data_IF_028181633092
#
_entry.id   IF_028181633092
#
_cell.length_a   1.000
_cell.length_b   1.000
_cell.length_c   1.000
_cell.angle_alpha   90.00
_cell.angle_beta   90.00
_cell.angle_gamma   90.00
#
_symmetry.space_group_name_H-M   'P 1'
#
loop_
_entity.id
_entity.type
_entity.pdbx_description
1 polymer ?
#
# COMPACT_ATOMS: atom_id res chain seq x y z
N UNK A 1 -28.97 11.02 13.42
CA UNK A 1 -27.47 10.74 12.79
C UNK A 1 -27.65 9.23 12.37
N UNK A 2 -27.99 8.97 11.20
CA UNK A 2 -27.89 7.51 10.50
C UNK A 2 -26.59 6.49 10.91
N UNK A 3 -26.92 5.20 11.42
CA UNK A 3 -25.82 4.78 11.31
C UNK A 3 -24.42 4.76 10.35
N UNK A 4 -24.87 5.23 9.11
CA UNK A 4 -23.67 5.75 8.20
C UNK A 4 -23.74 6.80 8.17
N UNK A 5 -24.11 7.83 8.55
CA UNK A 5 -23.77 9.39 8.81
C UNK A 5 -22.75 9.21 9.93
N UNK A 6 -22.62 8.62 11.43
CA UNK A 6 -22.13 7.88 12.33
C UNK A 6 -20.71 7.13 12.08
N UNK A 7 -20.63 6.42 10.86
CA UNK A 7 -19.48 5.81 10.41
C UNK A 7 -18.68 6.54 9.75
N UNK A 8 -19.30 7.70 8.85
CA UNK A 8 -18.64 8.42 8.80
C UNK A 8 -18.13 9.68 9.29
N UNK A 9 -18.83 10.08 10.43
CA UNK A 9 -18.06 11.06 11.30
C UNK A 9 -16.77 10.21 11.83
N UNK A 10 -17.51 9.14 12.42
CA UNK A 10 -15.85 8.55 12.92
C UNK A 10 -15.09 8.46 11.96
N UNK A 11 -14.55 7.78 10.88
CA UNK A 11 -13.71 7.42 9.55
C UNK A 11 -13.28 9.07 9.75
N UNK A 12 -13.79 10.66 9.61
CA UNK A 12 -13.01 11.86 9.32
C UNK A 12 -12.74 12.01 10.49
N UNK A 13 -12.88 11.83 12.11
CA UNK A 13 -12.00 12.07 13.02
C UNK A 13 -10.79 11.24 12.89
N UNK A 14 -10.83 10.24 13.18
CA UNK A 14 -9.92 9.54 12.94
C UNK A 14 -8.93 9.76 12.01
N UNK A 15 -8.88 9.83 11.06
CA UNK A 15 -8.12 10.12 9.88
C UNK A 15 -7.25 12.08 10.48
N UNK A 16 -7.90 12.64 10.90
CA UNK A 16 -7.33 13.66 11.59
C UNK A 16 -6.50 13.57 12.95
N UNK A 17 -6.76 12.85 14.02
CA UNK A 17 -5.83 12.26 15.36
C UNK A 17 -4.71 11.16 14.42
N UNK A 18 -5.27 10.38 13.26
CA UNK A 18 -4.09 9.88 12.83
C UNK A 18 -3.11 10.36 12.04
N UNK A 19 -3.20 11.64 11.50
CA UNK A 19 -2.27 12.04 10.74
C UNK A 19 -2.02 13.03 11.86
N UNK A 20 -2.05 13.65 12.41
CA UNK A 20 -1.16 14.47 14.09
C UNK A 20 -0.20 13.54 14.79
N UNK A 21 -1.02 12.56 15.26
CA UNK A 21 -0.42 12.20 16.55
C UNK A 21 0.34 10.44 16.22
N UNK A 22 -0.48 9.81 14.70
CA UNK A 22 -0.08 8.45 14.20
C UNK A 22 -0.62 7.55 14.49
N UNK A 23 -0.94 6.19 14.36
CA UNK A 23 -1.41 4.78 14.72
C UNK A 23 -1.33 4.85 16.13
N UNK A 24 0.68 4.73 16.57
CA UNK A 24 0.21 4.31 18.34
C UNK A 24 -0.03 5.84 18.90
N UNK A 25 0.07 6.82 18.69
CA UNK A 25 -0.32 8.08 19.60
C UNK A 25 -1.33 8.05 19.38
N UNK A 26 -2.31 7.29 18.61
CA UNK A 26 -4.10 7.64 18.94
C UNK A 26 -4.97 6.58 19.50
N UNK A 27 -5.27 6.95 20.76
CA UNK A 27 -6.50 5.67 21.26
C UNK A 27 -7.74 5.78 20.51
N UNK A 28 -8.56 4.68 21.18
CA UNK A 28 -10.10 4.61 20.80
C UNK A 28 -10.42 5.66 21.83
N UNK A 29 -9.97 5.81 22.63
CA UNK A 29 -10.53 6.71 23.84
C UNK A 29 -10.73 8.19 23.54
N UNK A 30 -9.43 8.33 22.55
CA UNK A 30 -9.47 10.04 22.02
C UNK A 30 -10.60 9.99 20.69
N UNK A 31 -10.45 8.74 20.24
CA UNK A 31 -11.62 9.07 18.92
C UNK A 31 -13.12 8.92 19.90
N UNK A 32 -12.89 8.35 20.38
CA UNK A 32 -14.52 7.81 20.92
C UNK A 32 -14.76 9.27 21.49
N UNK A 33 -14.30 10.33 22.08
CA UNK A 33 -14.59 11.74 22.89
C UNK A 33 -14.56 12.14 21.16
N UNK A 34 -13.43 12.68 20.93
CA UNK A 34 -13.62 13.46 19.33
C UNK A 34 -15.18 13.37 18.52
N UNK A 35 -15.52 12.12 18.59
CA UNK A 35 -16.48 11.52 18.17
C UNK A 35 -18.00 12.06 18.51
N UNK A 36 -17.36 12.38 20.06
CA UNK A 36 -19.06 12.76 20.59
C UNK A 36 -19.68 11.23 20.63
N UNK A 37 -18.75 9.69 20.77
CA UNK A 37 -20.00 8.57 21.23
C UNK A 37 -19.11 8.18 22.35
N UNK A 38 -19.85 6.49 22.55
CA UNK A 38 -19.48 5.80 23.45
C UNK A 38 -18.30 4.71 22.84
N UNK A 39 -17.11 4.33 23.64
CA UNK A 39 -16.58 3.73 23.21
C UNK A 39 -16.94 2.57 22.59
N UNK A 40 -18.17 2.00 22.99
CA UNK A 40 -18.67 0.70 22.19
C UNK A 40 -19.06 0.57 20.87
N UNK A 41 -19.43 2.00 20.49
CA UNK A 41 -20.00 2.52 19.12
C UNK A 41 -18.68 2.33 18.08
N UNK A 42 -17.65 2.63 18.24
CA UNK A 42 -16.20 2.39 17.59
C UNK A 42 -15.85 1.19 17.85
N UNK A 43 -16.25 0.54 18.50
CA UNK A 43 -15.78 -1.45 18.40
C UNK A 43 -16.93 -2.06 17.28
N UNK A 44 -18.16 -1.30 17.84
CA UNK A 44 -19.21 -1.71 16.65
C UNK A 44 -19.20 -1.94 15.52
N UNK A 45 -18.88 -0.12 14.80
CA UNK A 45 -18.78 0.04 13.55
C UNK A 45 -17.49 -0.49 12.86
N UNK A 46 -16.06 -0.62 13.89
CA UNK A 46 -14.68 -1.18 13.41
C UNK A 46 -14.46 -1.99 14.24
N UNK A 47 -14.38 -2.71 14.84
CA UNK A 47 -13.56 -3.88 15.66
C UNK A 47 -12.59 -3.45 16.55
N UNK A 48 -12.26 -2.21 16.19
CA UNK A 48 -10.72 -1.48 16.97
C UNK A 48 -10.51 -0.60 16.77
N UNK A 49 -9.08 -0.10 17.08
CA UNK A 49 -8.24 0.77 16.46
C UNK A 49 -7.71 0.32 15.40
N UNK A 50 -7.48 -0.74 14.99
CA UNK A 50 -6.56 -1.64 14.01
C UNK A 50 -7.50 -1.86 13.03
N UNK A 51 -8.96 -1.65 13.22
CA UNK A 51 -10.04 -1.48 12.05
C UNK A 51 -10.25 -0.43 11.55
N UNK A 52 -10.50 0.43 11.90
CA UNK A 52 -10.89 1.68 11.49
C UNK A 52 -9.48 2.97 11.46
N UNK A 53 -7.94 2.36 11.28
CA UNK A 53 -7.08 2.65 10.65
C UNK A 53 -7.18 1.92 9.37
N UNK A 54 -7.23 0.76 8.90
CA UNK A 54 -7.24 -0.06 7.93
C UNK A 54 -8.28 0.83 7.28
N UNK A 55 -9.42 1.41 7.40
CA UNK A 55 -10.38 1.89 6.43
C UNK A 55 -10.05 3.02 6.28
N UNK A 56 -9.40 3.96 7.08
CA UNK A 56 -8.72 5.06 6.75
C UNK A 56 -7.69 5.19 5.51
N UNK A 57 -6.99 4.10 5.95
CA UNK A 57 -5.73 3.82 5.12
C UNK A 57 -6.11 3.85 3.48
N UNK A 58 -6.97 2.81 3.46
CA UNK A 58 -7.82 1.53 2.60
C UNK A 58 -8.48 3.46 1.61
N UNK A 59 -9.04 3.82 2.56
CA UNK A 59 -9.85 5.03 1.60
C UNK A 59 -9.12 6.16 1.16
N UNK A 60 -7.97 6.16 1.73
CA UNK A 60 -6.99 7.05 0.80
C UNK A 60 -6.17 6.53 0.01
N UNK A 61 -6.26 5.28 0.07
CA UNK A 61 -5.19 4.35 -1.05
C UNK A 61 -6.01 4.82 -2.09
N UNK A 62 -7.58 4.22 -2.23
CA UNK A 62 -8.54 4.11 -3.12
C UNK A 62 -8.99 5.56 -4.01
N UNK A 63 -9.00 6.66 -3.12
CA UNK A 63 -8.89 7.80 -3.40
C UNK A 63 -7.94 8.34 -4.42
N UNK A 64 -6.72 8.42 -3.64
CA UNK A 64 -5.35 8.68 -4.80
C UNK A 64 -4.84 7.91 -5.59
N UNK A 65 -5.01 6.51 -5.65
CA UNK A 65 -5.09 5.82 -6.97
C UNK A 65 -6.06 5.54 -7.87
N UNK A 66 -6.95 5.70 -7.68
CA UNK A 66 -8.41 6.22 -8.24
C UNK A 66 -8.42 7.51 -9.38
N UNK A 67 -7.80 8.55 -8.66
CA UNK A 67 -7.19 9.83 -9.34
C UNK A 67 -6.08 9.76 -10.16
N UNK A 68 -5.00 8.79 -9.98
CA UNK A 68 -3.89 8.22 -10.64
C UNK A 68 -4.68 7.60 -12.25
N UNK A 69 -5.07 6.73 -11.73
CA UNK A 69 -5.82 5.85 -12.87
C UNK A 69 -6.44 6.82 -13.57
N UNK A 70 -7.23 7.36 -13.29
CA UNK A 70 -7.86 8.48 -14.07
C UNK A 70 -6.84 9.21 -14.92
N UNK A 71 -5.99 10.05 -14.46
CA UNK A 71 -5.34 10.91 -15.18
C UNK A 71 -4.40 10.06 -15.89
N UNK A 72 -3.93 8.80 -16.36
CA UNK A 72 -3.22 7.74 -17.20
C UNK A 72 -3.81 7.49 -17.97
N UNK A 73 -5.67 7.71 -18.18
CA UNK A 73 -6.37 7.01 -19.06
C UNK A 73 -6.26 8.20 -20.09
N UNK A 74 -5.61 9.37 -19.79
CA UNK A 74 -5.38 10.36 -21.09
C UNK A 74 -4.96 9.55 -22.11
N UNK A 75 -5.33 10.34 -23.26
CA UNK A 75 -5.34 10.12 -24.79
C UNK A 75 -3.67 9.66 -25.33
N UNK A 76 -2.95 11.18 -25.13
CA UNK A 76 -1.67 11.33 -25.11
C UNK A 76 -0.75 11.10 -24.14
N UNK A 77 0.51 10.74 -23.88
CA UNK A 77 1.36 11.05 -23.37
C UNK A 77 2.15 11.56 -22.35
N UNK A 78 2.45 12.99 -22.76
CA UNK A 78 2.83 14.32 -22.37
C UNK A 78 1.60 14.64 -21.56
N UNK A 79 0.10 14.39 -21.81
CA UNK A 79 -1.10 14.47 -21.05
C UNK A 79 -1.15 13.55 -19.80
N UNK A 80 -0.89 12.25 -19.89
CA UNK A 80 -1.06 11.40 -18.91
C UNK A 80 -0.01 11.98 -17.53
N UNK A 81 1.21 12.14 -17.99
CA UNK A 81 2.39 12.83 -17.22
C UNK A 81 1.72 13.97 -16.65
N UNK A 82 1.54 14.87 -16.68
CA UNK A 82 1.00 16.53 -17.04
C UNK A 82 -0.11 16.35 -15.49
N UNK A 83 -1.36 15.49 -15.95
CA UNK A 83 -2.15 15.13 -15.37
C UNK A 83 -1.94 14.55 -13.75
N UNK A 84 -1.36 13.49 -14.08
CA UNK A 84 -0.76 12.65 -12.97
C UNK A 84 0.03 13.49 -11.96
N UNK A 85 0.68 14.48 -12.75
CA UNK A 85 1.60 14.95 -11.51
C UNK A 85 1.21 16.35 -10.61
N UNK A 86 -0.24 16.62 -11.54
CA UNK A 86 -0.88 17.58 -10.73
C UNK A 86 -2.52 16.69 -9.67
N UNK A 87 -2.57 15.59 -10.28
CA UNK A 87 -3.72 15.17 -9.94
C UNK A 87 -2.86 14.45 -8.18
N UNK A 88 -1.50 14.02 -8.09
CA UNK A 88 -0.81 14.00 -6.95
C UNK A 88 -0.33 15.15 -5.95
N UNK A 89 -0.27 16.12 -6.75
CA UNK A 89 -0.33 17.54 -5.62
C UNK A 89 -1.35 18.05 -5.60
N UNK A 90 -2.55 17.78 -6.00
CA UNK A 90 -4.07 18.53 -5.82
C UNK A 90 -4.62 17.34 -4.75
N UNK A 91 -4.15 16.03 -4.81
CA UNK A 91 -4.80 15.31 -3.48
C UNK A 91 -3.93 15.49 -1.94
N UNK A 92 -2.39 16.36 -2.33
CA UNK A 92 -1.96 16.37 -0.96
C UNK A 92 -2.02 17.98 -0.68
N UNK A 93 -2.73 18.86 -1.37
CA UNK A 93 -3.35 20.13 -1.11
C UNK A 93 -4.72 19.83 -0.32
N UNK A 94 -5.35 19.54 -1.15
CA UNK A 94 -7.03 19.07 -0.61
C UNK A 94 -6.76 18.11 0.68
N UNK A 95 -6.12 17.09 0.21
CA UNK A 95 -5.88 15.50 1.15
C UNK A 95 -5.08 15.95 2.44
N UNK A 96 -3.78 16.22 3.08
CA UNK A 96 -2.73 16.77 3.87
C UNK A 96 -2.92 15.80 4.85
N UNK A 97 -4.38 15.71 5.55
CA UNK A 97 -4.30 14.35 6.49
C UNK A 97 -3.42 13.48 6.11
N UNK A 98 -4.68 12.71 4.81
CA UNK A 98 -4.35 11.63 4.02
C UNK A 98 -3.37 11.20 3.61
N UNK A 99 -2.36 11.82 2.83
CA UNK A 99 -1.34 12.08 2.26
C UNK A 99 -0.09 11.40 3.57
N UNK A 100 -0.51 12.25 4.50
CA UNK A 100 0.48 12.05 5.66
C UNK A 100 0.46 10.87 6.84
N UNK A 101 -1.26 9.96 6.71
CA UNK A 101 -1.06 8.90 7.25
C UNK A 101 -0.21 7.91 6.03
N UNK A 102 -0.95 8.11 4.75
CA UNK A 102 0.15 6.96 3.74
C UNK A 102 1.54 6.85 3.80
N UNK A 103 2.23 8.15 3.89
CA UNK A 103 3.55 8.35 3.60
C UNK A 103 4.01 7.70 5.21
N UNK A 104 3.60 8.06 6.21
CA UNK A 104 3.65 7.63 7.27
C UNK A 104 3.74 6.37 7.87
N UNK A 105 3.51 5.34 7.40
CA UNK A 105 3.31 4.17 7.25
C UNK A 105 4.25 3.55 6.28
N UNK A 106 5.41 4.43 5.60
CA UNK A 106 6.53 3.91 4.80
C UNK A 106 7.56 3.66 5.59
N UNK A 107 7.59 2.43 5.59
CA UNK A 107 9.39 2.02 6.21
C UNK A 107 10.06 2.30 5.20
N UNK A 108 10.75 3.26 4.78
CA UNK A 108 12.15 3.87 3.51
C UNK A 108 12.56 2.80 3.21
N UNK A 109 13.28 2.16 4.62
CA UNK A 109 14.58 1.56 4.18
C UNK A 109 13.93 -0.39 3.73
N UNK A 110 12.67 -0.47 3.91
CA UNK A 110 12.19 -1.97 4.09
C UNK A 110 11.35 -1.90 2.55
N UNK A 111 10.63 -0.79 2.16
CA UNK A 111 9.91 -0.60 1.29
C UNK A 111 8.98 -1.18 1.49
N UNK A 112 8.34 -1.79 2.85
CA UNK A 112 7.27 -2.28 3.36
C UNK A 112 6.38 -1.37 3.68
N UNK A 113 4.92 -1.05 3.58
CA UNK A 113 4.32 0.01 4.07
C UNK A 113 3.16 0.08 2.76
N UNK A 114 1.71 0.56 3.39
CA UNK A 114 0.61 1.04 2.43
C UNK A 114 1.39 1.84 1.83
N UNK A 115 2.01 3.29 1.73
CA UNK A 115 2.76 4.24 0.19
C UNK A 115 3.85 3.09 -0.21
N UNK A 116 4.61 2.51 0.20
CA UNK A 116 5.28 1.58 -0.80
C UNK A 116 4.34 0.78 -1.49
N UNK A 117 2.99 -0.05 -1.22
CA UNK A 117 2.52 -0.56 -2.07
C UNK A 117 1.58 0.32 -3.20
N UNK A 118 1.37 1.13 -2.78
CA UNK A 118 0.53 2.34 -3.68
C UNK A 118 1.53 2.72 -4.77
N UNK A 119 2.74 2.74 -4.29
CA UNK A 119 3.78 3.38 -5.49
C UNK A 119 4.03 1.95 -6.21
N UNK A 120 3.98 1.02 -5.76
CA UNK A 120 3.97 0.09 -6.92
C UNK A 120 3.43 -0.58 -7.64
N UNK A 121 1.74 -0.30 -7.06
CA UNK A 121 0.61 -0.60 -8.01
C UNK A 121 0.81 0.97 -9.04
N UNK A 122 1.07 2.12 -8.63
CA UNK A 122 1.33 3.44 -9.52
C UNK A 122 1.99 2.96 -11.05
N UNK A 123 3.40 2.67 -10.17
CA UNK A 123 4.45 2.02 -10.88
C UNK A 123 4.15 0.91 -11.92
N UNK A 124 3.40 -0.46 -11.48
CA UNK A 124 2.46 -1.01 -12.60
C UNK A 124 1.98 -0.33 -13.79
N UNK A 125 1.11 0.41 -13.28
CA UNK A 125 0.61 1.09 -14.19
C UNK A 125 1.18 1.91 -15.64
N UNK A 126 2.04 2.93 -14.75
CA UNK A 126 3.12 3.38 -15.48
C UNK A 126 3.93 2.70 -16.27
N UNK A 127 4.20 1.65 -15.79
CA UNK A 127 5.42 0.54 -16.62
C UNK A 127 4.33 0.13 -18.30
N UNK A 128 3.05 -0.10 -17.85
CA UNK A 128 2.17 -1.01 -19.02
C UNK A 128 2.46 0.25 -20.07
N UNK A 129 2.05 1.73 -19.56
CA UNK A 129 2.31 2.71 -20.65
C UNK A 129 3.53 3.09 -21.30
N UNK A 130 4.67 2.76 -20.56
CA UNK A 130 6.11 2.97 -21.20
C UNK A 130 6.47 1.72 -21.91
N UNK A 131 6.02 0.57 -21.13
CA UNK A 131 6.61 -0.55 -22.26
C UNK A 131 5.65 -0.63 -23.82
N UNK A 132 4.82 -0.04 -23.99
CA UNK A 132 3.83 0.39 -25.26
C UNK A 132 4.70 1.52 -25.73
N UNK A 133 4.65 2.25 -25.00
CA UNK A 133 5.89 3.32 -25.96
C UNK A 133 7.08 3.64 -26.15
N UNK A 134 8.31 2.22 -25.63
CA UNK A 134 9.00 1.54 -25.83
C UNK A 134 9.57 1.25 -26.84
N UNK A 135 8.63 0.21 -27.56
CA UNK A 135 8.02 -0.95 -27.89
C UNK A 135 7.83 0.27 -29.71
N UNK A 136 6.90 1.33 -29.44
CA UNK A 136 6.61 1.92 -30.70
C UNK A 136 8.22 2.54 -31.02
N UNK A 137 9.15 3.34 -30.21
CA UNK A 137 10.18 4.33 -30.45
C UNK A 137 11.11 3.05 -30.87
N UNK A 138 11.54 1.54 -30.82
CA UNK A 138 12.66 0.78 -30.49
C UNK A 138 13.08 0.95 -29.45
N UNK A 139 13.04 1.29 -28.25
CA UNK A 139 14.11 0.65 -27.49
C UNK A 139 13.81 -0.44 -26.89
N UNK A 140 14.05 -1.13 -25.79
CA UNK A 140 13.83 -2.12 -24.93
C UNK A 140 12.29 -2.14 -23.87
N UNK A 141 11.19 -2.72 -23.97
CA UNK A 141 10.45 -2.86 -23.57
C UNK A 141 10.55 -3.41 -22.04
N UNK A 142 11.22 -4.11 -21.90
CA UNK A 142 11.94 -5.15 -20.64
C UNK A 142 12.67 -3.87 -19.40
N UNK A 143 13.15 -2.36 -20.21
CA UNK A 143 13.48 -1.79 -19.14
C UNK A 143 12.24 -0.55 -19.17
N UNK A 144 11.52 -0.89 -19.27
CA UNK A 144 9.68 -0.25 -18.53
C UNK A 144 9.99 0.06 -17.03
N UNK A 145 9.77 -1.39 -16.79
CA UNK A 145 9.35 -1.01 -15.29
C UNK A 145 10.76 -0.65 -14.15
N UNK A 146 11.94 -0.78 -14.48
CA UNK A 146 13.02 0.34 -14.27
C UNK A 146 12.47 2.15 -14.47
N UNK A 147 12.35 2.31 -15.81
CA UNK A 147 11.51 3.94 -15.82
C UNK A 147 10.88 4.06 -15.18
N UNK A 148 9.63 3.67 -14.81
CA UNK A 148 8.52 3.80 -14.39
C UNK A 148 8.78 4.21 -12.76
N UNK A 149 9.15 3.02 -11.91
CA UNK A 149 10.26 3.20 -10.58
C UNK A 149 10.76 4.54 -10.43
N UNK A 150 11.76 4.85 -11.40
CA UNK A 150 12.34 6.60 -11.50
C UNK A 150 11.51 7.25 -11.63
N UNK A 151 10.22 7.54 -12.74
CA UNK A 151 9.45 8.69 -12.57
C UNK A 151 8.79 8.38 -11.39
N UNK A 152 7.79 7.56 -11.25
CA UNK A 152 6.58 7.54 -10.13
C UNK A 152 7.78 7.63 -8.49
N UNK A 153 9.10 7.33 -8.70
CA UNK A 153 9.89 7.77 -7.33
C UNK A 153 9.96 9.00 -7.51
N UNK A 154 10.75 9.68 -8.37
CA UNK A 154 10.55 11.31 -8.61
C UNK A 154 9.38 12.46 -8.26
N UNK A 155 8.45 11.78 -8.62
CA UNK A 155 6.82 12.48 -8.55
C UNK A 155 6.73 12.67 -6.88
N UNK A 156 6.44 11.21 -6.47
CA UNK A 156 6.27 10.84 -5.47
C UNK A 156 7.36 11.36 -3.63
N UNK A 157 8.63 11.52 -4.05
CA UNK A 157 9.40 11.98 -3.68
C UNK A 157 9.40 13.22 -3.50
N UNK A 158 8.99 14.17 -4.83
CA UNK A 158 8.64 15.58 -4.69
C UNK A 158 7.20 16.03 -4.05
N UNK A 159 6.49 15.46 -4.42
CA UNK A 159 5.24 15.24 -3.39
C UNK A 159 5.02 15.36 -1.82
N UNK A 160 5.99 14.57 -1.63
CA UNK A 160 6.82 14.43 0.13
C UNK A 160 7.26 15.23 0.56
N UNK A 161 8.13 16.05 -0.02
CA UNK A 161 8.87 17.49 0.36
C UNK A 161 8.09 18.20 -0.02
N UNK A 162 6.70 18.79 -0.96
CA UNK A 162 5.81 19.65 -1.34
C UNK A 162 5.26 19.58 0.13
N UNK A 163 4.99 18.53 0.77
CA UNK A 163 3.57 18.50 1.72
C UNK A 163 3.97 19.53 2.86
N UNK A 164 5.62 19.77 3.42
CA UNK A 164 6.05 20.79 3.65
C UNK A 164 6.32 21.85 3.60
N UNK A 165 7.21 21.75 2.19
CA UNK A 165 7.32 23.24 1.82
C UNK A 165 5.88 24.35 1.53
N UNK A 166 5.50 23.62 0.52
CA UNK A 166 4.07 24.11 0.14
C UNK A 166 4.49 25.33 -0.77
N UNK A 167 5.13 25.27 -1.48
CA UNK A 167 6.23 26.64 -2.05
C UNK A 167 7.04 25.98 -3.15
N UNK A 168 6.91 26.45 -4.61
CA UNK A 168 6.65 26.91 -5.06
C UNK A 168 5.02 26.57 -5.35
N UNK A 169 4.03 26.92 -5.96
CA UNK A 169 2.60 26.97 -6.19
C UNK A 169 2.38 25.93 -7.11
N UNK A 170 1.47 24.46 -6.80
CA UNK A 170 0.86 23.07 -7.60
C UNK A 170 1.36 23.29 -8.73
N UNK A 171 1.27 24.04 -9.59
CA UNK A 171 1.12 24.36 -11.50
C UNK A 171 2.30 24.47 -11.52
N UNK A 172 3.23 25.27 -10.76
CA UNK A 172 4.80 25.73 -11.11
C UNK A 172 5.73 24.34 -10.57
N UNK A 173 5.41 22.99 -9.22
CA UNK A 173 6.22 22.51 -9.23
C UNK A 173 5.79 20.99 -10.43
N UNK A 174 4.23 21.02 -10.73
CA UNK A 174 3.99 20.25 -11.44
C UNK A 174 4.97 20.05 -12.83
N UNK A 175 5.04 21.66 -13.45
CA UNK A 175 5.33 21.91 -14.53
C UNK A 175 6.80 21.78 -14.79
N UNK A 176 7.76 21.83 -13.36
CA UNK A 176 9.07 21.37 -13.13
C UNK A 176 9.09 19.94 -13.40
N UNK A 177 8.25 19.20 -12.52
CA UNK A 177 8.03 17.99 -13.07
C UNK A 177 8.13 17.23 -14.22
N UNK A 178 6.82 17.97 -14.76
CA UNK A 178 6.51 16.91 -16.38
C UNK A 178 7.97 17.83 -17.34
N UNK A 179 8.25 19.08 -16.98
CA UNK A 179 9.33 19.29 -18.17
C UNK A 179 10.88 18.33 -17.60
N UNK A 180 11.37 17.94 -16.48
CA UNK A 180 12.16 17.10 -16.54
C UNK A 180 11.79 16.05 -17.28
N UNK A 181 11.19 15.14 -16.33
CA UNK A 181 10.41 13.91 -17.06
C UNK A 181 10.10 13.61 -18.02
N UNK A 182 9.57 14.75 -19.22
CA UNK A 182 9.61 14.61 -20.67
C UNK A 182 10.57 15.11 -21.53
N UNK A 183 11.13 15.79 -20.89
CA UNK A 183 12.59 16.11 -22.09
C UNK A 183 14.17 15.24 -21.43
N UNK A 184 13.60 14.19 -20.26
CA UNK A 184 14.88 13.64 -20.28
C UNK A 184 14.01 12.17 -21.12
N UNK A 185 12.88 11.85 -21.18
CA UNK A 185 12.56 10.38 -21.68
C UNK A 185 12.36 10.63 -23.34
N UNK A 186 11.92 11.76 -23.70
CA UNK A 186 12.00 11.92 -25.37
C UNK A 186 13.31 11.88 -26.04
N UNK A 187 14.57 11.88 -25.14
CA UNK A 187 15.95 11.96 -25.96
C UNK A 187 16.84 10.80 -25.11
N UNK A 188 16.38 10.15 -24.82
CA UNK A 188 16.82 8.60 -24.70
C UNK A 188 17.82 8.31 -25.56
N UNK A 189 19.03 7.74 -24.93
CA UNK A 189 19.97 7.37 -25.67
C UNK A 189 19.74 5.66 -25.70
N UNK A 190 19.29 5.04 -26.82
CA UNK A 190 18.77 3.30 -26.58
C UNK A 190 19.90 2.61 -25.84
N UNK A 191 21.44 2.83 -26.29
CA UNK A 191 22.37 2.63 -25.83
C UNK A 191 23.54 3.82 -24.42
N UNK A 192 22.85 3.50 -23.37
CA UNK A 192 23.34 4.59 -22.80
C UNK A 192 25.01 4.01 -21.73
N UNK A 193 25.79 4.83 -21.78
CA UNK A 193 27.27 4.03 -21.53
C UNK A 193 27.54 5.19 -20.50
N UNK A 194 28.39 4.50 -19.87
CA UNK A 194 29.12 5.73 -18.44
C UNK A 194 30.37 5.90 -19.01
N UNK A 195 30.27 7.45 -19.42
CA UNK A 195 31.54 7.82 -20.00
C UNK A 195 33.18 7.67 -19.00
N UNK A 196 32.45 7.77 -17.44
CA UNK A 196 33.95 7.45 -16.63
C UNK A 196 34.52 5.99 -16.26
N UNK A 197 33.72 4.88 -16.87
CA UNK A 197 33.70 3.41 -17.36
C UNK A 197 35.18 3.75 -17.96
N UNK A 198 36.62 3.51 -17.24
CA UNK A 198 37.75 2.98 -17.75
C UNK A 198 37.27 2.18 -19.10
N UNK A 199 37.90 2.71 -20.45
CA UNK A 199 37.70 2.26 -21.58
C UNK A 199 39.38 0.93 -21.62
N UNK A 200 38.77 -0.12 -21.44
CA UNK A 200 39.93 -1.45 -21.80
C UNK A 200 40.43 -0.91 -23.14
N UNK A 201 41.99 -0.42 -22.74
CA UNK A 201 42.64 0.18 -24.43
C UNK A 201 42.53 -1.20 -24.92
N UNK A 202 42.71 -1.38 -26.05
CA UNK A 202 42.69 -2.18 -26.90
C UNK A 202 43.66 -0.95 -27.51
N UNK A 203 44.81 -0.75 -27.26
CA UNK A 203 45.82 0.17 -28.26
C UNK A 203 45.98 -0.45 -29.59
N UNK A 204 45.31 0.02 -30.69
CA UNK A 204 45.50 -0.28 -32.05
C UNK A 204 45.09 0.85 -32.51
N UNK A 205 46.34 1.34 -32.68
CA UNK A 205 46.87 2.46 -34.14
C UNK A 205 46.27 3.59 -34.10
N UNK A 206 46.81 4.79 -33.58
CA UNK A 206 46.94 5.93 -34.87
C UNK A 206 47.86 6.99 -33.98
N UNK A 207 48.64 7.98 -34.92
CA UNK A 207 49.30 8.05 -35.28
C UNK A 207 50.28 8.71 -34.07
N UNK A 208 52.10 8.69 -34.18
CA UNK A 208 52.83 9.58 -33.36
C UNK A 208 53.17 10.91 -34.01
N UNK A 209 52.44 11.96 -33.28
CA UNK A 209 53.42 13.15 -33.46
C UNK A 209 54.40 13.46 -32.64
N UNK A 210 55.83 13.59 -33.03
CA UNK A 210 57.08 13.75 -32.73
C UNK A 210 57.21 14.69 -30.91
N UNK A 211 57.56 14.41 -30.61
CA UNK A 211 58.40 15.21 -29.74
C UNK A 211 59.96 14.92 -29.63
N UNK A 212 60.37 16.55 -29.09
CA UNK A 212 62.01 16.63 -29.72
C UNK A 212 62.86 15.91 -28.50
N UNK A 213 64.46 15.66 -28.88
CA UNK A 213 65.73 15.11 -28.71
C UNK A 213 66.05 15.60 -26.80
N UNK A 214 66.26 14.60 -26.24
CA UNK A 214 66.80 14.66 -25.14
C UNK A 214 67.46 12.98 -24.50
N UNK A 215 68.50 13.44 -24.68
CA UNK A 215 69.26 12.08 -24.22
C UNK A 215 69.56 11.69 -23.10
N UNK A 216 68.62 10.50 -22.41
CA UNK A 216 68.89 9.89 -21.42
C UNK A 216 69.47 8.29 -21.45
N UNK A 217 70.34 7.85 -21.25
CA UNK A 217 71.06 6.33 -20.99
C UNK A 217 70.36 5.97 -20.35
N UNK A 218 69.23 4.93 -20.48
CA UNK A 218 68.70 4.18 -19.73
C UNK A 218 69.97 2.25 -19.87
N UNK A 219 69.55 2.19 -18.25
CA UNK A 219 69.97 1.03 -17.58
C UNK A 219 69.06 0.43 -18.11
N UNK A 220 69.90 -1.42 -18.60
CA UNK A 220 69.32 -2.41 -19.01
C UNK A 220 68.80 -3.45 -17.95
N UNK A 221 69.20 -3.49 -16.60
CA UNK A 221 68.70 -4.08 -15.28
C UNK A 221 67.96 -3.31 -14.28
N UNK A 222 66.56 -2.38 -15.20
CA UNK A 222 65.66 -1.66 -14.19
C UNK A 222 64.43 -2.32 -14.86
N UNK A 223 64.44 -2.52 -16.36
CA UNK A 223 63.49 -2.76 -16.97
C UNK A 223 63.05 -4.50 -16.58
N UNK A 224 64.09 -5.13 -16.85
CA UNK A 224 63.50 -6.76 -16.02
C UNK A 224 62.85 -7.02 -14.27
N UNK A 225 63.45 -5.91 -14.21
CA UNK A 225 62.40 -6.06 -12.49
C UNK A 225 61.33 -5.12 -12.74
N UNK A 226 60.91 -4.38 -13.50
CA UNK A 226 59.37 -3.77 -13.92
C UNK A 226 58.91 -4.80 -14.31
N UNK A 227 59.30 -5.81 -15.42
CA UNK A 227 58.06 -6.26 -16.32
C UNK A 227 57.97 -7.79 -14.93
N UNK A 228 58.80 -8.23 -14.10
CA UNK A 228 58.71 -9.22 -13.39
C UNK A 228 57.25 -8.48 -12.07
N UNK A 229 57.66 -7.46 -11.55
CA UNK A 229 56.70 -6.97 -11.07
C UNK A 229 55.37 -6.68 -11.38
N UNK A 230 55.25 -6.15 -12.88
CA UNK A 230 54.18 -6.26 -13.25
C UNK A 230 53.19 -7.69 -13.54
N UNK A 231 54.26 -8.71 -14.03
CA UNK A 231 53.72 -10.30 -13.62
C UNK A 231 53.02 -10.77 -12.85
N UNK A 232 53.30 -10.02 -11.57
CA UNK A 232 53.67 -10.73 -10.43
C UNK A 232 51.98 -10.09 -9.80
N UNK A 233 51.43 -8.92 -10.00
CA UNK A 233 50.43 -8.10 -9.73
C UNK A 233 49.20 -8.31 -10.80
N UNK A 234 49.49 -8.87 -12.00
CA UNK A 234 48.58 -9.37 -12.91
C UNK A 234 48.12 -11.04 -12.55
N UNK A 235 49.51 -11.59 -11.50
CA UNK A 235 48.82 -12.98 -11.14
C UNK A 235 47.89 -12.49 -10.30
N UNK A 236 48.51 -12.10 -8.76
CA UNK A 236 47.78 -11.52 -7.66
C UNK A 236 46.67 -10.92 -8.47
N UNK A 237 46.29 -10.42 -9.36
CA UNK A 237 45.10 -9.99 -9.93
C UNK A 237 43.72 -11.06 -9.89
N UNK A 238 44.47 -11.83 -11.09
CA UNK A 238 43.68 -12.85 -11.69
C UNK A 238 43.50 -14.06 -10.49
N UNK A 239 43.99 -13.86 -9.80
CA UNK A 239 43.80 -14.82 -8.48
C UNK A 239 42.85 -14.42 -7.33
N UNK A 240 42.98 -12.77 -7.01
CA UNK A 240 41.81 -12.13 -6.61
C UNK A 240 40.43 -11.89 -7.55
N UNK A 241 40.11 -11.79 -8.57
CA UNK A 241 38.92 -12.22 -9.41
C UNK A 241 38.74 -13.63 -9.27
N UNK A 242 39.53 -14.92 -9.06
CA UNK A 242 38.90 -15.90 -9.09
C UNK A 242 38.18 -16.16 -7.70
N UNK A 243 39.24 -15.62 -6.83
CA UNK A 243 38.32 -16.02 -5.10
C UNK A 243 36.93 -15.16 -4.62
N UNK A 244 36.93 -13.68 -5.35
CA UNK A 244 35.46 -12.74 -5.82
C UNK A 244 34.51 -13.69 -6.50
N UNK A 245 34.76 -14.23 -8.08
CA UNK A 245 33.56 -15.05 -8.08
C UNK A 245 33.13 -16.30 -7.65
N UNK A 246 34.57 -17.24 -6.98
CA UNK A 246 33.86 -18.11 -6.14
C UNK A 246 33.20 -17.77 -4.78
N UNK A 247 33.05 -16.59 -4.00
CA UNK A 247 32.26 -16.12 -3.04
C UNK A 247 31.11 -15.34 -3.47
N UNK A 248 30.73 -15.07 -4.75
CA UNK A 248 29.59 -14.63 -5.23
C UNK A 248 28.85 -15.84 -5.65
N UNK A 249 29.72 -17.11 -6.28
CA UNK A 249 28.75 -18.17 -6.74
C UNK A 249 28.23 -18.70 -4.87
N UNK A 250 29.16 -18.34 -4.41
CA UNK A 250 28.66 -19.52 -2.69
C UNK A 250 27.63 -18.49 -2.36
N UNK A 251 27.45 -17.37 -2.06
CA UNK A 251 26.55 -16.55 -2.17
C UNK A 251 25.55 -16.68 -3.00
N UNK A 252 25.14 -16.91 -4.23
CA UNK A 252 24.58 -17.18 -4.73
C UNK A 252 23.66 -18.40 -4.48
N UNK A 253 24.36 -19.41 -4.40
CA UNK A 253 23.98 -20.78 -3.64
C UNK A 253 23.11 -20.62 -2.13
N UNK A 254 23.74 -19.55 -1.26
CA UNK A 254 22.96 -19.42 -0.20
C UNK A 254 22.23 -18.39 -0.39
N UNK A 255 21.84 -17.74 -0.78
CA UNK A 255 20.52 -17.04 -1.32
C UNK A 255 19.59 -17.87 -1.83
N UNK A 256 19.82 -19.21 -2.74
CA UNK A 256 18.82 -19.81 -3.22
C UNK A 256 18.46 -21.00 -2.57
N UNK A 257 19.13 -21.27 -1.27
CA UNK A 257 18.67 -22.05 -0.01
C UNK A 257 17.76 -20.99 0.66
N UNK A 258 18.46 -20.12 0.85
CA UNK A 258 17.47 -19.10 1.98
C UNK A 258 16.28 -19.07 1.32
N UNK A 259 15.73 -18.54 0.25
CA UNK A 259 14.76 -18.61 -1.23
C UNK A 259 14.02 -19.60 -0.79
N UNK A 260 14.51 -20.97 -1.29
CA UNK A 260 13.88 -22.14 -1.12
C UNK A 260 13.33 -22.88 0.68
N UNK A 261 13.85 -22.13 1.60
CA UNK A 261 13.47 -22.15 2.95
C UNK A 261 12.25 -21.50 3.34
N UNK A 262 12.60 -19.70 2.95
CA UNK A 262 11.23 -18.87 3.04
C UNK A 262 9.97 -19.35 2.24
N UNK A 263 10.08 -20.16 0.78
CA UNK A 263 9.13 -20.46 0.21
C UNK A 263 8.59 -21.79 0.94
N UNK A 264 9.36 -22.59 1.43
CA UNK A 264 8.61 -23.63 2.60
C UNK A 264 8.02 -23.02 3.56
N UNK A 265 8.67 -22.33 4.61
CA UNK A 265 7.80 -21.67 5.66
C UNK A 265 6.54 -20.88 5.43
N UNK A 266 6.52 -20.06 4.15
CA UNK A 266 5.30 -19.41 3.32
C UNK A 266 3.89 -20.69 3.64
N UNK A 267 4.31 -21.56 2.70
CA UNK A 267 3.72 -23.17 2.45
C UNK A 267 3.00 -23.34 3.46
N UNK A 268 3.25 -23.60 4.98
CA UNK A 268 3.33 -24.02 6.14
C UNK A 268 2.38 -22.94 6.37
N UNK A 269 3.32 -22.15 6.40
CA UNK A 269 1.90 -20.67 6.81
C UNK A 269 0.75 -20.40 6.09
N UNK A 270 0.55 -20.90 5.02
CA UNK A 270 -0.85 -21.07 4.97
C UNK A 270 -1.35 -21.78 4.89
N UNK A 271 -0.55 -22.81 4.89
CA UNK A 271 -1.23 -24.36 5.26
C UNK A 271 -2.34 -23.95 6.64
N UNK A 272 -1.58 -23.62 7.65
CA UNK A 272 -1.85 -23.05 9.37
C UNK A 272 -2.95 -22.06 8.93
N UNK A 273 -2.93 -21.33 8.24
CA UNK A 273 -4.26 -20.15 8.09
C UNK A 273 -5.59 -20.90 7.50
N UNK A 274 -5.02 -21.92 6.14
CA UNK A 274 -6.24 -22.45 6.01
C UNK A 274 -7.13 -23.85 6.77
N UNK A 275 -6.31 -24.33 7.89
CA UNK A 275 -6.82 -25.05 8.45
C UNK A 275 -7.65 -24.27 9.60
N UNK A 276 -7.26 -22.87 10.36
CA UNK A 276 -7.86 -21.74 11.49
C UNK A 276 -9.17 -21.43 10.88
N UNK A 277 -9.06 -21.40 9.34
CA UNK A 277 -10.16 -20.66 8.72
C UNK A 277 -10.95 -21.54 8.78
N UNK A 278 -10.64 -22.87 8.34
CA UNK A 278 -11.73 -24.35 8.23
C UNK A 278 -12.51 -24.05 9.71
N UNK A 279 -11.82 -24.24 10.84
CA UNK A 279 -12.08 -24.28 11.82
C UNK A 279 -12.93 -23.08 12.85
N UNK A 280 -12.74 -21.79 12.44
CA UNK A 280 -13.60 -20.77 12.67
C UNK A 280 -14.78 -21.19 11.68
N UNK A 281 -14.73 -21.71 10.29
CA UNK A 281 -16.07 -21.54 9.47
C UNK A 281 -16.92 -22.44 10.22
N UNK A 282 -16.43 -23.47 11.13
CA UNK A 282 -16.70 -24.92 11.40
C UNK A 282 -17.83 -24.06 13.13
N UNK A 283 -17.05 -22.87 13.72
CA UNK A 283 -17.64 -22.88 15.06
C UNK A 283 -18.63 -21.89 14.19
N UNK A 284 -18.39 -20.74 13.52
CA UNK A 284 -19.81 -19.89 12.89
C UNK A 284 -20.62 -20.81 12.63
N UNK A 285 -20.59 -21.94 11.96
CA UNK A 285 -21.41 -22.75 11.62
C UNK A 285 -22.43 -23.21 12.77
N UNK A 286 -21.82 -23.71 14.18
CA UNK A 286 -22.38 -24.23 15.65
C UNK A 286 -22.88 -23.14 16.02
N UNK A 287 -22.19 -22.06 16.20
CA UNK A 287 -23.39 -21.00 16.90
C UNK A 287 -24.04 -20.50 16.02
N UNK A 288 -24.36 -20.51 14.73
CA UNK A 288 -25.67 -19.82 14.15
C UNK A 288 -26.85 -21.24 14.15
N UNK A 289 -26.24 -22.53 13.96
CA UNK A 289 -27.23 -23.33 14.21
C UNK A 289 -27.64 -22.95 16.32
N UNK A 290 -26.49 -22.65 16.87
CA UNK A 290 -27.28 -22.72 17.92
C UNK A 290 -28.00 -21.35 18.17
N UNK A 291 -27.88 -20.10 17.42
CA UNK A 291 -28.68 -19.41 17.80
C UNK A 291 -30.16 -19.40 17.05
N UNK A 292 -30.18 -20.41 16.05
CA UNK A 292 -31.88 -20.47 15.34
C UNK A 292 -32.39 -21.94 16.62
N UNK A 293 -31.56 -22.72 17.12
CA UNK A 293 -32.53 -23.01 17.94
C UNK A 293 -33.16 -22.37 19.40
N UNK A 294 -32.31 -21.35 19.68
CA UNK A 294 -32.40 -20.22 20.60
C UNK A 294 -34.02 -19.60 20.08
N UNK A 295 -33.61 -19.01 19.18
CA UNK A 295 -34.68 -17.95 18.32
C UNK A 295 -35.81 -18.72 18.21
N UNK A 296 -36.03 -20.17 17.72
CA UNK A 296 -37.49 -21.36 17.71
C UNK A 296 -37.89 -21.62 19.24
N UNK A 297 -37.03 -21.34 20.25
CA UNK A 297 -37.61 -21.70 21.50
C UNK A 297 -38.46 -20.06 22.40
N UNK A 298 -37.70 -19.39 21.94
CA UNK A 298 -38.31 -17.73 22.26
C UNK A 298 -39.10 -17.68 21.80
N UNK A 299 -39.71 -18.21 20.14
CA UNK A 299 -40.84 -17.62 19.58
C UNK A 299 -42.08 -18.58 19.85
N UNK A 300 -41.26 -19.87 20.49
CA UNK A 300 -42.48 -20.77 21.14
C UNK A 300 -42.72 -20.46 22.19
N UNK A 301 -42.49 -19.98 22.99
CA UNK A 301 -42.32 -19.27 24.45
C UNK A 301 -42.87 -17.58 24.10
N UNK A 302 -42.60 -16.90 23.32
CA UNK A 302 -43.87 -15.98 23.33
C UNK A 302 -44.77 -16.29 22.24
N UNK A 303 -45.09 -17.48 21.49
CA UNK A 303 -46.61 -17.72 21.26
C UNK A 303 -47.46 -18.56 22.43
N UNK A 304 -46.70 -19.23 23.34
CA UNK A 304 -47.19 -19.74 24.27
C UNK A 304 -48.00 -18.76 25.65
N UNK A 305 -47.29 -18.08 25.89
CA UNK A 305 -47.40 -16.20 26.62
C UNK A 305 -49.00 -15.86 25.56
N UNK A 306 -49.16 -15.24 24.56
CA UNK A 306 -49.74 -14.34 23.89
C UNK A 306 -50.53 -15.99 23.68
N UNK A 307 -51.29 -16.68 23.80
CA UNK A 307 -52.31 -18.14 23.92
C UNK A 307 -52.93 -18.07 25.44
N UNK A 308 -51.65 -17.54 26.40
CA UNK A 308 -52.25 -17.27 27.79
C UNK A 308 -52.89 -15.92 28.53
N UNK A 309 -52.28 -15.08 28.01
CA UNK A 309 -53.01 -13.71 27.66
C UNK A 309 -54.24 -13.78 27.18
N UNK A 310 -54.40 -14.61 25.75
CA UNK A 310 -55.93 -14.62 24.75
C UNK A 310 -56.83 -15.18 26.16
N UNK A 311 -56.32 -16.39 26.53
CA UNK A 311 -57.27 -16.81 27.12
C UNK A 311 -57.60 -16.20 28.45
N UNK A 312 -56.91 -15.24 29.19
CA UNK A 312 -57.33 -14.41 30.60
C UNK A 312 -58.08 -13.31 30.07
N UNK A 313 -58.18 -12.73 28.53
CA UNK A 313 -58.81 -11.68 28.28
C UNK A 313 -60.17 -12.57 28.34
N UNK A 314 -60.39 -13.90 27.78
CA UNK A 314 -61.78 -14.08 27.41
C UNK A 314 -62.40 -14.69 28.77
N UNK A 315 -61.43 -15.03 29.30
CA UNK A 315 -62.12 -14.97 31.17
C UNK A 315 -62.70 -13.86 32.05
N UNK A 316 -61.66 -12.49 31.57
CA UNK A 316 -62.21 -11.64 32.11
C UNK A 316 -63.44 -11.20 31.01
N UNK A 317 -63.58 -10.92 30.39
CA UNK A 317 -64.74 -10.80 29.63
C UNK A 317 -66.27 -11.39 30.03
N UNK A 318 -65.46 -12.27 29.96
CA UNK A 318 -66.86 -13.55 30.37
C UNK A 318 -67.16 -13.14 31.79
N UNK A 319 -66.51 -12.91 32.45
CA UNK A 319 -66.54 -12.67 34.13
C UNK A 319 -67.62 -11.14 33.99
N UNK A 320 -67.04 -10.29 33.66
CA UNK A 320 -67.53 -8.48 33.13
C UNK A 320 -68.75 -9.16 32.63
N UNK A 321 -69.17 -9.72 31.95
CA UNK A 321 -70.72 -10.07 30.49
C UNK A 321 -71.50 -10.68 31.76
N UNK A 322 -71.07 -11.79 33.02
CA UNK A 322 -72.11 -12.27 34.47
C UNK A 322 -72.48 -10.85 35.08
N UNK A 323 -71.47 -10.30 35.29
CA UNK A 323 -71.54 -9.07 36.29
C UNK A 323 -72.94 -8.58 35.61
N UNK A 324 -73.00 -7.91 34.82
CA UNK A 324 -73.60 -7.34 33.77
C UNK A 324 -75.00 -7.60 33.99
N UNK A 325 -75.13 -8.89 33.60
CA UNK A 325 -76.64 -9.62 34.07
C UNK A 325 -77.07 -10.03 35.00
N UNK A 326 -76.15 -9.99 36.28
CA UNK A 326 -76.82 -9.95 37.75
C UNK A 326 -76.83 -8.73 38.23
N UNK A 327 -76.84 -7.63 37.39
CA UNK A 327 -76.85 -5.97 37.76
C UNK A 327 -78.06 -5.76 37.58
N UNK A 328 -78.32 -6.52 36.29
CA UNK A 328 -79.87 -6.28 35.57
C UNK A 328 -81.00 -6.72 36.05
N UNK A 329 -80.81 -7.99 36.54
CA UNK A 329 -81.93 -8.82 37.47
C UNK A 329 -82.11 -8.43 38.66
N UNK A 330 -81.43 -7.23 38.91
CA UNK A 330 -81.46 -6.19 40.72
C UNK A 330 -82.44 -5.06 40.69
N UNK A 331 -82.83 -5.08 39.23
CA UNK A 331 -83.53 -3.45 39.23
C UNK A 331 -85.27 -4.24 38.77
N UNK A 332 -85.66 -4.96 39.50
CA UNK A 332 -86.99 -5.61 38.69
C UNK A 332 -87.62 -6.34 40.01
N UNK A 333 -87.65 -5.85 41.06
CA UNK A 333 -88.66 -6.13 42.17
C UNK A 333 -90.05 -5.19 42.13
N UNK A 334 -90.99 -5.86 41.94
CA UNK A 334 -92.54 -4.54 41.51
C UNK A 334 -93.01 -4.20 42.64
N UNK A 335 -93.18 -3.28 43.30
CA UNK A 335 -93.90 -2.15 44.17
C UNK A 335 -95.76 -2.86 44.03
#
# INVERSE_FOLDING_TARGET
MTGKERREQLIKVSRTLFAEKGFDGTSIEEIAASAMVSKPVVYEHFGGKEGIYAVVVDREMHKLLGMITEALSASHSLSKLERAALALLEYIEESSEGFRILVRDSHAASGTGTFASLISEIASQVEDVLADEFSERGYDPKLAPMYAQMLVGMVALTGQWWLDVRQPKREEVAAHLVNLAWNGLTRLNPHPSLTALPRTTTLRGLPASRPPAGREQRDPRSDKGRKELDKQRQRELKEQEKLLREQEKQRQRELKELEKQRQRELKEQEKLLREQEKQRQRELKELEKQRQRELKELEKQRERELKEQEKRREREARLAARAMRRGQVATDEPR
#
